data_IF_495096123197
#
_entry.id   IF_495096123197
#
_cell.length_a   1.000
_cell.length_b   1.000
_cell.length_c   1.000
_cell.angle_alpha   90.00
_cell.angle_beta   90.00
_cell.angle_gamma   90.00
#
_symmetry.space_group_name_H-M   'P 1'
#
loop_
_entity.id
_entity.type
_entity.pdbx_description
1 polymer ?
#
# COMPACT_ATOMS: atom_id res chain seq x y z
N UNK A 1 -3.37 14.08 -34.61
CA UNK A 1 -2.83 15.05 -33.66
C UNK A 1 -3.11 15.28 -31.88
N UNK A 2 -2.20 14.10 -31.48
CA UNK A 2 -2.07 13.69 -30.44
C UNK A 2 -1.45 14.47 -29.34
N UNK A 3 -2.24 14.58 -28.21
CA UNK A 3 -1.71 15.84 -27.24
C UNK A 3 -1.89 14.84 -26.06
N UNK A 4 -0.57 14.53 -26.00
CA UNK A 4 -0.40 14.08 -24.58
C UNK A 4 -0.27 14.74 -23.72
N UNK A 5 -1.12 14.03 -22.28
CA UNK A 5 -1.29 15.31 -21.11
C UNK A 5 0.09 15.18 -20.87
N UNK A 6 0.68 16.37 -20.96
CA UNK A 6 1.83 17.09 -19.96
C UNK A 6 1.83 15.93 -18.92
N UNK A 7 3.07 15.56 -18.11
CA UNK A 7 2.89 14.98 -16.76
C UNK A 7 2.53 15.93 -15.66
N UNK A 8 1.73 15.54 -14.83
CA UNK A 8 1.70 16.87 -13.72
C UNK A 8 3.01 17.02 -12.67
N UNK A 9 4.05 16.32 -13.11
CA UNK A 9 4.97 16.43 -12.38
C UNK A 9 5.88 16.74 -13.57
N UNK A 10 6.31 17.77 -13.64
CA UNK A 10 7.59 18.37 -14.59
C UNK A 10 9.16 18.36 -13.72
N UNK A 11 9.98 18.32 -14.41
CA UNK A 11 11.73 17.92 -14.06
C UNK A 11 11.36 18.63 -12.90
N UNK A 12 11.08 19.99 -12.73
CA UNK A 12 11.19 20.97 -11.34
C UNK A 12 10.64 20.40 -10.37
N UNK A 13 9.64 19.88 -10.67
CA UNK A 13 8.93 19.51 -9.37
C UNK A 13 8.97 18.08 -8.63
N UNK A 14 9.62 17.20 -9.66
CA UNK A 14 10.31 16.20 -9.51
C UNK A 14 11.48 15.92 -8.50
N UNK A 15 12.45 17.33 -9.05
CA UNK A 15 13.59 18.01 -8.54
C UNK A 15 13.42 18.22 -7.00
N UNK A 16 11.93 19.06 -7.03
CA UNK A 16 11.95 19.35 -5.40
C UNK A 16 11.07 18.63 -4.62
N UNK A 17 10.64 17.77 -5.12
CA UNK A 17 9.93 16.57 -4.48
C UNK A 17 10.88 15.40 -3.90
N UNK A 18 12.47 15.42 -4.77
CA UNK A 18 13.00 14.84 -4.56
C UNK A 18 14.32 15.22 -3.25
N UNK A 19 14.74 16.62 -3.63
CA UNK A 19 15.20 17.27 -1.91
C UNK A 19 14.29 17.03 -0.55
N UNK A 20 13.40 17.57 -1.05
CA UNK A 20 12.66 17.35 0.38
C UNK A 20 12.15 15.61 0.86
N UNK A 21 12.53 14.99 0.43
CA UNK A 21 12.54 13.27 0.18
C UNK A 21 13.80 12.83 0.99
N UNK A 22 14.73 13.48 0.30
CA UNK A 22 16.23 13.80 1.35
C UNK A 22 16.38 14.66 2.53
N UNK A 23 15.92 15.54 2.51
CA UNK A 23 15.90 16.15 3.88
C UNK A 23 14.95 15.24 4.78
N UNK A 24 14.01 14.61 4.44
CA UNK A 24 12.96 14.10 5.09
C UNK A 24 13.38 12.57 6.10
N UNK A 25 14.50 11.92 5.02
CA UNK A 25 15.73 10.93 5.09
C UNK A 25 16.60 10.71 6.26
N UNK A 26 17.60 12.43 5.64
CA UNK A 26 18.42 12.76 6.37
C UNK A 26 17.96 13.40 8.54
N UNK A 27 16.97 13.98 8.16
CA UNK A 27 16.35 13.98 9.38
C UNK A 27 15.91 12.84 10.16
N UNK A 28 15.36 11.77 9.48
CA UNK A 28 15.00 10.08 10.39
C UNK A 28 16.18 9.73 10.75
N UNK A 29 17.36 9.57 9.79
CA UNK A 29 18.73 9.12 9.91
C UNK A 29 19.40 8.73 11.49
N UNK A 30 19.09 9.99 12.05
CA UNK A 30 19.84 10.21 13.69
C UNK A 30 18.89 9.30 14.15
N UNK A 31 17.57 8.79 14.56
CA UNK A 31 16.49 8.62 15.03
C UNK A 31 17.13 7.19 14.74
N UNK A 32 17.20 6.38 13.64
CA UNK A 32 17.62 5.32 13.21
C UNK A 32 18.67 5.00 13.81
N UNK A 33 19.26 5.54 13.47
CA UNK A 33 21.11 5.23 14.13
C UNK A 33 21.31 5.04 16.00
N UNK A 34 20.51 5.89 16.40
CA UNK A 34 20.39 5.61 17.53
C UNK A 34 19.06 4.88 18.24
N UNK A 35 18.43 4.64 17.53
CA UNK A 35 17.45 3.32 17.89
C UNK A 35 18.38 1.95 17.30
N UNK A 36 19.10 1.76 16.47
CA UNK A 36 19.70 0.57 15.77
C UNK A 36 20.68 0.32 17.16
N UNK A 37 21.52 1.23 17.82
CA UNK A 37 22.38 1.11 18.71
C UNK A 37 21.95 0.19 19.87
N UNK A 38 20.69 1.01 20.07
CA UNK A 38 19.53 0.26 21.56
C UNK A 38 19.35 -1.26 21.07
N UNK A 39 18.52 -1.35 20.16
CA UNK A 39 17.73 -2.26 19.67
C UNK A 39 19.11 -3.45 19.80
N UNK A 40 20.34 -3.24 19.31
CA UNK A 40 21.44 -4.11 18.71
C UNK A 40 21.91 -4.55 20.19
N UNK A 41 22.40 -2.95 21.61
CA UNK A 41 22.90 -3.47 22.72
C UNK A 41 21.60 -4.52 23.27
N UNK A 42 20.41 -4.07 23.40
CA UNK A 42 19.37 -5.27 23.81
C UNK A 42 19.23 -6.61 23.54
N UNK A 43 19.78 -6.42 22.21
CA UNK A 43 20.10 -8.04 21.74
C UNK A 43 20.95 -8.91 22.26
N UNK A 44 22.19 -8.22 22.00
CA UNK A 44 23.40 -8.80 22.63
C UNK A 44 23.38 -9.00 24.33
N UNK A 45 22.79 -8.61 24.77
CA UNK A 45 22.25 -8.68 26.08
C UNK A 45 21.18 -10.42 26.44
N UNK A 46 20.12 -10.03 25.61
CA UNK A 46 19.02 -10.73 25.94
C UNK A 46 19.96 -12.33 25.59
N UNK A 47 21.05 -12.15 24.70
CA UNK A 47 21.52 -13.61 24.13
C UNK A 47 22.78 -13.79 25.32
N UNK A 48 22.99 -13.21 25.81
CA UNK A 48 24.29 -13.52 26.64
C UNK A 48 23.30 -13.37 28.48
N UNK A 49 22.30 -13.04 28.29
CA UNK A 49 21.88 -13.20 29.74
C UNK A 49 20.68 -14.41 29.76
N UNK A 50 20.48 -15.26 28.38
CA UNK A 50 19.76 -15.79 28.83
C UNK A 50 18.35 -16.04 28.56
N UNK A 51 17.87 -14.84 28.63
CA UNK A 51 16.22 -14.42 28.70
C UNK A 51 15.83 -15.50 27.91
N UNK A 52 15.47 -16.87 28.42
CA UNK A 52 14.92 -17.60 27.35
C UNK A 52 13.39 -17.19 27.67
N UNK A 53 12.74 -16.63 26.49
CA UNK A 53 11.29 -16.48 25.97
C UNK A 53 10.76 -17.83 26.08
N UNK A 54 9.84 -18.01 27.24
CA UNK A 54 9.08 -18.39 27.33
C UNK A 54 9.28 -19.58 26.19
N UNK A 55 9.94 -20.99 26.74
CA UNK A 55 9.28 -22.09 25.13
C UNK A 55 8.05 -22.38 24.49
N UNK A 56 7.61 -21.77 23.41
CA UNK A 56 6.18 -22.15 22.83
C UNK A 56 6.09 -23.81 23.29
N UNK A 57 5.16 -24.18 23.94
CA UNK A 57 4.74 -25.48 24.33
C UNK A 57 4.46 -26.00 23.02
N UNK A 58 3.69 -25.45 21.74
CA UNK A 58 3.08 -26.09 20.32
C UNK A 58 4.39 -25.91 19.80
N UNK A 59 4.76 -26.74 18.54
CA UNK A 59 5.30 -27.52 18.22
C UNK A 59 5.41 -26.11 16.96
N UNK A 60 6.47 -25.61 16.63
CA UNK A 60 7.12 -24.48 16.22
C UNK A 60 6.45 -24.92 14.45
N UNK A 61 5.86 -23.99 13.81
CA UNK A 61 5.05 -23.68 12.50
C UNK A 61 5.74 -24.87 12.01
N UNK A 62 4.38 -24.96 10.56
CA UNK A 62 4.46 -25.54 9.38
C UNK A 62 5.72 -25.39 8.69
N UNK A 63 6.69 -25.99 8.20
CA UNK A 63 7.62 -25.40 7.05
C UNK A 63 7.18 -24.41 6.01
N UNK A 64 8.32 -23.51 5.26
CA UNK A 64 7.60 -22.66 4.28
C UNK A 64 7.00 -22.89 3.48
N UNK A 65 6.19 -22.42 3.27
CA UNK A 65 5.50 -23.17 1.75
C UNK A 65 6.79 -22.79 0.21
N UNK A 66 6.99 -24.05 -0.01
CA UNK A 66 7.89 -24.01 -1.45
C UNK A 66 7.60 -22.62 -2.21
N UNK A 67 8.96 -21.56 -2.23
CA UNK A 67 8.75 -20.39 -3.33
C UNK A 67 7.74 -20.45 -4.42
N UNK A 68 6.88 -19.78 -4.97
CA UNK A 68 5.95 -19.99 -5.84
C UNK A 68 4.73 -20.48 -5.49
N UNK A 69 4.67 -21.38 -4.58
CA UNK A 69 3.18 -21.65 -4.54
C UNK A 69 2.19 -21.15 -4.73
N UNK A 70 1.45 -21.55 -5.91
CA UNK A 70 -0.20 -20.68 -6.08
C UNK A 70 -1.00 -20.85 -4.52
N UNK A 71 -1.59 -19.94 -4.20
CA UNK A 71 -2.60 -19.49 -2.82
C UNK A 71 -3.69 -19.20 -3.53
N UNK A 72 -3.74 -18.90 -4.97
CA UNK A 72 -5.29 -18.79 -5.30
C UNK A 72 -4.85 -18.19 -6.95
N UNK A 73 -5.80 -18.78 -8.29
CA UNK A 73 -6.26 -18.40 -9.26
C UNK A 73 -7.45 -18.34 -9.82
N UNK A 74 -7.60 -17.14 -10.56
CA UNK A 74 -8.69 -16.79 -11.22
C UNK A 74 -8.98 -16.23 -12.47
N UNK A 75 -9.65 -16.47 -13.69
CA UNK A 75 -9.51 -15.47 -14.61
C UNK A 75 -10.58 -14.69 -14.41
N UNK A 76 -10.85 -13.25 -14.34
CA UNK A 76 -11.44 -12.04 -14.12
C UNK A 76 -11.22 -10.89 -14.97
N UNK A 77 -11.85 -10.11 -14.75
CA UNK A 77 -12.03 -8.83 -15.62
C UNK A 77 -11.26 -7.86 -14.53
N UNK A 78 -10.01 -7.06 -15.25
CA UNK A 78 -9.55 -6.28 -14.02
C UNK A 78 -9.54 -4.90 -15.68
N UNK A 79 -9.15 -4.10 -14.37
CA UNK A 79 -9.34 -2.27 -14.67
C UNK A 79 -8.02 -2.47 -15.44
N UNK A 80 -7.69 -2.04 -16.94
CA UNK A 80 -6.28 -1.85 -17.04
C UNK A 80 -6.38 -0.18 -17.36
N UNK A 81 -6.00 0.68 -16.13
CA UNK A 81 -5.80 2.17 -16.00
C UNK A 81 -4.94 2.72 -16.97
N UNK A 82 -3.74 1.94 -17.49
CA UNK A 82 -2.51 2.70 -18.89
C UNK A 82 -3.82 2.96 -19.64
N UNK A 83 -4.59 2.33 -20.22
CA UNK A 83 -5.61 2.24 -21.52
C UNK A 83 -7.16 2.52 -20.98
N UNK A 84 -7.46 2.46 -20.16
CA UNK A 84 -8.50 3.29 -19.03
C UNK A 84 -9.78 1.92 -19.80
N UNK A 85 -9.68 0.48 -19.64
CA UNK A 85 -10.96 -0.60 -20.03
C UNK A 85 -10.49 -1.64 -19.28
N UNK A 86 -11.52 -2.18 -19.30
CA UNK A 86 -11.25 -3.66 -18.75
C UNK A 86 -10.97 -4.86 -19.39
N UNK A 87 -9.94 -5.29 -18.98
CA UNK A 87 -9.71 -6.59 -19.56
C UNK A 87 -9.47 -7.96 -19.12
N UNK A 88 -10.24 -8.98 -19.82
CA UNK A 88 -9.73 -10.20 -19.05
C UNK A 88 -8.39 -10.75 -19.07
N UNK A 89 -8.34 -11.08 -17.26
CA UNK A 89 -6.80 -11.01 -17.35
C UNK A 89 -7.19 -12.75 -16.04
N UNK A 90 -5.82 -13.12 -16.23
CA UNK A 90 -5.49 -14.41 -15.56
C UNK A 90 -4.69 -13.66 -14.21
N UNK A 91 -5.51 -14.08 -12.66
CA UNK A 91 -4.56 -13.42 -11.81
C UNK A 91 -4.22 -14.72 -11.13
N UNK A 92 -2.94 -14.42 -10.71
CA UNK A 92 -2.17 -15.20 -9.57
C UNK A 92 -2.06 -14.38 -8.43
N UNK A 93 -2.12 -15.18 -7.27
CA UNK A 93 -1.43 -14.78 -5.91
C UNK A 93 -0.71 -16.71 -5.13
N UNK A 94 0.66 -15.69 -5.27
CA UNK A 94 1.40 -16.89 -4.69
C UNK A 94 1.79 -16.59 -3.48
N UNK A 95 2.69 -17.38 -2.86
CA UNK A 95 3.07 -17.83 -1.49
C UNK A 95 3.71 -16.55 -0.69
N UNK A 96 4.29 -15.67 -1.84
CA UNK A 96 4.43 -14.58 -1.15
C UNK A 96 3.79 -13.19 -1.33
N UNK A 97 2.75 -13.49 -1.37
CA UNK A 97 0.95 -12.64 -1.21
C UNK A 97 1.24 -11.43 -2.39
N UNK A 98 2.09 -11.34 -3.27
CA UNK A 98 1.80 -10.63 -4.51
C UNK A 98 0.38 -11.19 -5.37
N UNK A 99 -0.02 -10.12 -6.06
CA UNK A 99 -1.58 -10.40 -7.04
C UNK A 99 -0.55 -10.00 -7.85
N UNK A 100 -0.31 -10.99 -8.95
CA UNK A 100 -0.16 -11.16 -10.52
C UNK A 100 -1.04 -11.00 -11.38
N UNK A 101 -0.74 -10.36 -11.93
CA UNK A 101 -2.19 -10.34 -13.52
C UNK A 101 -1.15 -10.57 -14.63
N UNK A 102 -1.42 -11.78 -15.36
CA UNK A 102 -1.18 -12.72 -17.18
C UNK A 102 -2.31 -11.96 -17.98
N UNK A 103 -1.94 -11.93 -18.97
CA UNK A 103 -3.04 -11.99 -19.97
C UNK A 103 -3.85 -12.91 -20.10
N UNK A 104 -3.12 -14.44 -20.34
CA UNK A 104 -4.42 -15.90 -19.93
C UNK A 104 -3.22 -16.85 -19.12
N UNK A 105 -4.18 -17.61 -18.71
CA UNK A 105 -3.44 -18.80 -18.45
C UNK A 105 -2.57 -19.62 -19.04
N UNK A 106 -2.45 -19.77 -20.35
CA UNK A 106 -1.17 -20.27 -21.09
C UNK A 106 0.23 -19.44 -20.98
N UNK A 107 -0.24 -18.01 -20.61
CA UNK A 107 1.05 -17.16 -20.59
C UNK A 107 1.88 -17.09 -19.63
N UNK A 108 1.06 -17.66 -18.32
CA UNK A 108 1.21 -18.10 -17.32
C UNK A 108 1.84 -19.72 -17.04
N UNK A 109 1.56 -20.20 -17.78
CA UNK A 109 1.94 -21.69 -17.78
C UNK A 109 3.27 -21.48 -18.89
N UNK A 110 3.39 -20.76 -19.33
CA UNK A 110 4.71 -20.32 -20.32
C UNK A 110 5.94 -19.56 -20.06
N UNK A 111 5.75 -19.22 -18.50
CA UNK A 111 6.90 -18.61 -17.85
C UNK A 111 6.64 -16.96 -18.19
N UNK A 112 5.31 -16.54 -18.74
CA UNK A 112 5.82 -15.09 -19.56
C UNK A 112 5.80 -14.30 -17.55
N UNK A 113 6.62 -13.04 -18.24
CA UNK A 113 6.43 -12.21 -17.28
C UNK A 113 4.97 -11.52 -17.14
N UNK A 114 4.66 -11.33 -15.44
CA UNK A 114 3.39 -10.69 -15.10
C UNK A 114 2.86 -9.09 -15.82
N UNK A 115 2.19 -8.69 -16.02
CA UNK A 115 1.73 -7.55 -16.98
C UNK A 115 1.85 -6.76 -15.54
N UNK A 116 0.82 -6.96 -14.21
CA UNK A 116 1.41 -6.27 -13.01
C UNK A 116 1.62 -7.08 -12.24
N UNK A 117 2.18 -6.54 -11.35
CA UNK A 117 2.25 -7.18 -10.06
C UNK A 117 1.91 -6.25 -8.77
N UNK A 118 1.19 -6.76 -8.06
CA UNK A 118 0.39 -5.58 -7.04
C UNK A 118 0.69 -6.03 -5.64
N UNK A 119 1.67 -5.39 -4.39
CA UNK A 119 1.81 -6.14 -3.24
C UNK A 119 0.37 -5.22 -2.39
N UNK A 120 -0.27 -5.70 -1.75
CA UNK A 120 -1.66 -5.11 -1.27
C UNK A 120 -1.25 -4.96 -0.07
N UNK A 121 0.16 -4.54 0.27
CA UNK A 121 0.54 -4.01 1.53
C UNK A 121 -0.20 -2.67 2.14
N UNK A 122 -0.83 -1.92 3.43
CA UNK A 122 -1.64 -1.11 3.63
C UNK A 122 -3.12 -0.59 3.50
N UNK A 123 -3.06 -1.91 2.28
CA UNK A 123 -4.83 -1.38 1.64
C UNK A 123 -5.90 -2.13 2.39
N UNK A 124 -6.82 -1.79 1.47
CA UNK A 124 -8.20 -2.01 1.96
C UNK A 124 -8.80 -2.98 0.53
N UNK A 125 -9.92 -3.59 1.33
CA UNK A 125 -10.78 -4.40 -0.13
C UNK A 125 -11.96 -4.11 0.37
N UNK A 126 -12.40 -3.31 -0.84
CA UNK A 126 -14.29 -3.11 -0.46
C UNK A 126 -14.82 -3.65 -1.44
N UNK A 127 -16.30 -3.83 -1.48
CA UNK A 127 -16.81 -4.09 -3.11
C UNK A 127 -18.22 -3.50 -3.08
N UNK A 128 -18.22 -2.19 -2.56
CA UNK A 128 -19.28 -1.21 -2.86
C UNK A 128 -18.38 -0.16 -3.59
N UNK A 129 -19.22 0.67 -4.30
CA UNK A 129 -18.66 2.16 -4.72
C UNK A 129 -18.75 2.98 -3.89
N UNK A 130 -19.41 2.93 -3.13
CA UNK A 130 -20.17 3.69 -1.93
C UNK A 130 -19.05 4.07 -0.74
N UNK A 131 -18.90 2.62 -0.22
CA UNK A 131 -17.80 2.46 0.72
C UNK A 131 -16.32 2.89 -0.11
N UNK A 132 -15.92 2.80 -1.42
CA UNK A 132 -14.80 3.01 -2.03
C UNK A 132 -14.93 4.61 -2.05
N UNK A 133 -15.71 5.73 -2.56
CA UNK A 133 -15.64 6.86 -2.52
C UNK A 133 -15.68 7.61 -1.25
N UNK A 134 -16.51 6.68 0.03
CA UNK A 134 -16.10 7.40 1.10
C UNK A 134 -14.82 7.25 1.90
N UNK A 135 -14.20 6.20 1.80
CA UNK A 135 -12.72 5.91 2.26
C UNK A 135 -12.38 7.08 1.33
N UNK A 136 -11.95 6.99 -0.01
CA UNK A 136 -11.08 8.11 -0.97
C UNK A 136 -11.40 9.57 0.04
N UNK A 137 -12.89 9.97 -0.26
CA UNK A 137 -12.89 11.60 0.42
C UNK A 137 -12.53 11.74 2.15
N UNK A 138 -12.22 10.80 2.44
CA UNK A 138 -11.73 10.64 4.22
C UNK A 138 -10.18 10.76 4.16
N UNK A 139 -9.60 10.19 2.98
CA UNK A 139 -8.00 10.36 2.65
C UNK A 139 -7.42 11.34 1.94
N UNK A 140 -8.62 12.10 1.01
CA UNK A 140 -8.30 12.89 -0.05
C UNK A 140 -9.31 14.04 0.59
N UNK A 141 -9.16 14.85 1.76
CA UNK A 141 -10.47 15.66 1.13
C UNK A 141 -10.28 16.99 0.44
N UNK A 142 -11.14 16.94 -0.18
CA UNK A 142 -11.29 18.08 -1.26
C UNK A 142 -11.01 19.25 -0.51
N UNK A 143 -10.46 20.79 0.09
CA UNK A 143 -10.54 21.49 0.67
C UNK A 143 -11.48 22.68 -0.24
N UNK A 144 -11.99 22.60 -0.84
CA UNK A 144 -13.13 23.30 -1.69
C UNK A 144 -14.43 22.77 -1.76
N UNK A 145 -14.56 21.55 -1.77
CA UNK A 145 -15.53 20.76 -1.51
C UNK A 145 -17.07 21.10 -0.75
N UNK A 146 -17.95 22.08 -0.66
CA UNK A 146 -18.91 22.56 -0.79
C UNK A 146 -19.99 21.41 -0.27
N UNK A 147 -20.35 21.25 0.52
CA UNK A 147 -21.34 20.34 1.09
C UNK A 147 -22.29 19.92 0.28
N UNK A 148 -22.02 19.66 -1.23
CA UNK A 148 -23.62 19.85 -2.32
C UNK A 148 -23.17 18.60 -2.70
N UNK A 149 -23.49 17.57 -2.68
CA UNK A 149 -23.51 16.17 -3.41
C UNK A 149 -23.69 16.14 -4.68
N UNK A 150 -22.92 16.68 -5.33
CA UNK A 150 -22.85 16.79 -7.01
C UNK A 150 -22.36 15.58 -7.68
N UNK A 151 -23.23 15.10 -8.45
CA UNK A 151 -23.40 13.74 -9.18
C UNK A 151 -22.10 13.57 -9.49
N UNK A 152 -20.82 12.80 -8.99
CA UNK A 152 -19.87 12.64 -9.61
C UNK A 152 -20.15 11.12 -10.68
N UNK A 153 -19.67 11.80 -11.51
CA UNK A 153 -20.14 9.95 -12.80
C UNK A 153 -19.05 9.63 -12.54
N UNK A 154 -19.40 7.77 -12.27
CA UNK A 154 -18.00 7.24 -11.68
C UNK A 154 -17.01 7.19 -12.57
N UNK A 155 -15.88 7.45 -12.02
CA UNK A 155 -14.87 7.24 -13.04
C UNK A 155 -14.59 6.06 -13.43
N UNK A 156 -14.96 4.74 -13.39
CA UNK A 156 -14.97 3.26 -13.81
C UNK A 156 -16.42 3.05 -13.85
N UNK A 157 -16.91 2.92 -15.31
CA UNK A 157 -18.08 1.94 -15.40
C UNK A 157 -17.78 0.85 -15.50
N UNK A 158 -18.68 0.30 -14.37
CA UNK A 158 -18.18 -1.03 -14.00
C UNK A 158 -19.29 -2.04 -14.96
N UNK A 159 -18.23 -2.97 -15.89
CA UNK A 159 -18.74 -3.83 -16.68
C UNK A 159 -19.61 -4.99 -16.70
N UNK A 160 -19.79 -5.38 -15.01
CA UNK A 160 -20.43 -6.38 -14.31
C UNK A 160 -20.97 -6.11 -12.99
N UNK A 161 -21.30 -6.90 -12.42
CA UNK A 161 -22.89 -6.83 -11.01
C UNK A 161 -21.71 -6.81 -9.89
N UNK A 162 -20.72 -7.58 -9.81
CA UNK A 162 -19.79 -7.89 -8.23
C UNK A 162 -18.46 -7.26 -8.46
N UNK A 163 -18.06 -6.17 -8.38
CA UNK A 163 -17.12 -5.23 -8.12
C UNK A 163 -15.89 -5.93 -6.81
N UNK A 164 -14.78 -5.59 -6.98
CA UNK A 164 -13.51 -5.71 -5.59
C UNK A 164 -12.66 -4.41 -6.20
N UNK A 165 -12.68 -3.53 -5.01
CA UNK A 165 -11.78 -2.63 -5.27
C UNK A 165 -10.66 -2.86 -4.44
N UNK A 166 -9.67 -2.71 -4.71
CA UNK A 166 -8.09 -2.74 -3.56
C UNK A 166 -7.60 -1.38 -3.20
N UNK A 167 -8.21 -0.78 -2.35
CA UNK A 167 -7.63 0.53 -2.17
C UNK A 167 -6.42 0.89 -1.29
N UNK A 168 -5.24 1.47 -1.81
CA UNK A 168 -4.02 1.87 -1.46
C UNK A 168 -3.65 3.48 -1.15
N UNK A 169 -3.22 3.40 -0.16
CA UNK A 169 -3.53 5.16 0.06
C UNK A 169 -2.23 6.23 -0.78
N UNK A 170 -1.23 5.11 -0.90
CA UNK A 170 0.18 5.81 -2.06
C UNK A 170 0.24 5.00 -3.08
N UNK A 171 -0.57 4.33 -3.87
CA UNK A 171 -0.17 3.34 -4.51
C UNK A 171 -1.31 2.64 -5.67
N UNK A 172 -1.22 2.51 -6.66
CA UNK A 172 -2.58 2.89 -7.59
C UNK A 172 -3.25 1.61 -6.90
N UNK A 173 -4.55 1.79 -7.27
CA UNK A 173 -5.74 0.90 -6.69
C UNK A 173 -5.75 0.23 -7.82
N UNK A 174 -6.49 -1.16 -7.56
CA UNK A 174 -6.73 -2.23 -8.08
C UNK A 174 -8.18 -2.67 -8.23
N UNK A 175 -9.03 -2.39 -9.53
CA UNK A 175 -9.90 -3.15 -9.77
C UNK A 175 -10.48 -3.84 -10.63
N UNK A 176 -11.06 -5.53 -9.74
CA UNK A 176 -11.49 -6.29 -10.44
C UNK A 176 -13.14 -6.65 -10.47
N UNK A 177 -13.72 -7.62 -11.34
CA UNK A 177 -15.12 -7.83 -11.86
C UNK A 177 -15.01 -9.07 -12.10
N UNK A 178 -16.09 -9.35 -11.00
CA UNK A 178 -16.22 -11.10 -11.14
C UNK A 178 -18.01 -11.09 -11.81
N UNK A 179 -17.82 -12.59 -12.60
CA UNK A 179 -19.41 -13.04 -12.74
C UNK A 179 -20.16 -13.28 -11.70
N UNK A 180 -20.12 -13.97 -10.73
CA UNK A 180 -20.46 -14.78 -9.50
C UNK A 180 -20.34 -14.24 -8.05
N UNK A 181 -21.15 -13.64 -7.33
CA UNK A 181 -21.23 -13.25 -6.18
C UNK A 181 -20.26 -14.35 -5.13
N UNK A 182 -19.89 -15.52 -5.80
CA UNK A 182 -19.39 -16.23 -4.60
C UNK A 182 -18.05 -15.94 -5.28
N UNK A 183 -17.76 -15.98 -6.10
CA UNK A 183 -16.37 -15.85 -7.00
C UNK A 183 -15.51 -14.41 -5.95
N UNK A 184 -16.13 -13.77 -6.03
CA UNK A 184 -15.86 -11.62 -5.60
C UNK A 184 -16.16 -11.79 -4.71
N UNK A 185 -16.86 -12.50 -2.87
CA UNK A 185 -16.23 -13.93 -1.72
C UNK A 185 -15.62 -14.15 -1.93
N UNK A 186 -15.08 -14.87 -2.31
CA UNK A 186 -13.72 -15.91 -2.50
C UNK A 186 -12.87 -14.86 -2.65
N UNK A 187 -12.71 -14.04 -3.68
CA UNK A 187 -11.66 -13.00 -3.86
C UNK A 187 -11.10 -11.91 -2.80
N UNK A 188 -12.00 -12.11 -2.19
CA UNK A 188 -12.03 -10.99 -1.38
C UNK A 188 -11.53 -11.03 -0.28
N UNK A 189 -11.80 -12.86 0.44
CA UNK A 189 -11.29 -13.11 1.35
C UNK A 189 -10.11 -13.32 1.24
N UNK A 190 -9.81 -13.73 0.25
CA UNK A 190 -8.10 -13.93 -0.25
C UNK A 190 -7.13 -12.80 -0.27
N UNK A 191 -7.75 -11.42 -0.92
CA UNK A 191 -7.12 -10.27 -0.48
C UNK A 191 -6.92 -9.78 0.58
N UNK A 192 -8.17 -10.05 1.08
CA UNK A 192 -8.48 -9.48 2.85
C UNK A 192 -6.94 -10.42 3.64
N UNK A 193 -6.65 -11.59 3.32
CA UNK A 193 -5.66 -12.40 4.11
C UNK A 193 -4.48 -11.51 3.19
N UNK A 194 -4.02 -11.86 2.35
CA UNK A 194 -2.93 -11.27 1.50
C UNK A 194 -2.79 -9.79 2.37
N UNK A 195 -3.38 -8.94 2.74
CA UNK A 195 -3.45 -7.44 3.09
C UNK A 195 -2.75 -7.74 4.61
N UNK A 196 -3.65 -8.76 5.31
CA UNK A 196 -3.31 -9.62 6.94
C UNK A 196 -1.80 -9.58 6.80
N UNK A 197 -1.57 -10.50 5.76
CA UNK A 197 -0.53 -11.17 6.19
C UNK A 197 0.37 -10.40 5.68
N UNK A 198 0.60 -9.45 4.48
CA UNK A 198 1.74 -8.43 4.52
C UNK A 198 1.78 -7.56 5.49
N UNK A 199 0.81 -7.10 6.02
CA UNK A 199 1.00 -6.32 7.23
C UNK A 199 1.99 -6.42 8.60
N UNK A 200 1.62 -7.62 8.58
CA UNK A 200 1.51 -8.59 9.72
C UNK A 200 3.03 -9.10 9.92
N UNK A 201 3.55 -9.87 8.87
CA UNK A 201 4.69 -10.05 8.88
C UNK A 201 5.78 -9.17 9.02
N UNK A 202 5.74 -8.03 9.25
CA UNK A 202 7.30 -6.78 9.35
C UNK A 202 7.03 -7.05 10.92
N UNK A 203 5.92 -7.16 11.24
CA UNK A 203 5.78 -6.79 13.31
C UNK A 203 6.41 -8.46 13.88
N UNK A 204 6.08 -9.35 12.49
CA UNK A 204 7.01 -10.21 13.03
C UNK A 204 8.39 -10.52 13.07
N UNK A 205 8.92 -9.44 12.57
CA UNK A 205 10.81 -9.52 11.99
C UNK A 205 11.39 -9.59 13.23
N UNK A 206 11.66 -10.61 14.19
CA UNK A 206 12.21 -10.37 15.44
C UNK A 206 13.42 -9.92 15.69
N UNK A 207 13.99 -9.53 14.23
CA UNK A 207 15.46 -8.63 14.09
C UNK A 207 15.42 -7.60 14.65
N UNK A 208 16.15 -7.18 15.69
CA UNK A 208 16.68 -6.10 16.39
C UNK A 208 16.64 -5.01 15.37
N UNK A 209 17.03 -4.68 14.04
CA UNK A 209 16.94 -4.02 13.11
C UNK A 209 15.09 -3.38 12.99
N UNK A 210 14.69 -4.50 12.49
CA UNK A 210 13.16 -4.09 12.54
C UNK A 210 12.61 -3.39 13.86
N UNK A 211 12.82 -3.88 15.18
CA UNK A 211 12.78 -2.89 16.48
C UNK A 211 13.22 -1.60 16.36
N UNK A 212 14.45 -1.28 16.05
CA UNK A 212 15.24 -0.19 15.99
C UNK A 212 14.40 1.15 14.98
N UNK A 213 13.76 0.31 13.50
CA UNK A 213 13.14 0.99 12.57
C UNK A 213 11.59 1.46 13.50
N UNK A 214 11.36 0.55 14.00
CA UNK A 214 9.80 1.03 14.26
C UNK A 214 9.93 2.03 15.47
N UNK A 215 10.74 1.65 16.31
CA UNK A 215 11.14 2.62 17.63
C UNK A 215 11.29 4.27 16.79
N UNK A 216 12.41 3.76 16.05
CA UNK A 216 12.80 5.14 15.54
C UNK A 216 11.52 6.09 14.30
N UNK A 217 10.45 4.99 14.15
CA UNK A 217 9.15 5.89 13.51
C UNK A 217 8.44 6.55 14.66
N UNK A 218 8.34 5.73 15.75
CA UNK A 218 7.60 6.06 16.71
C UNK A 218 8.32 7.90 17.41
N UNK A 219 9.57 7.50 17.49
CA UNK A 219 10.27 8.85 17.85
C UNK A 219 9.99 10.11 17.30
N UNK A 220 10.85 9.66 15.70
CA UNK A 220 10.71 10.72 14.85
C UNK A 220 9.44 11.58 14.74
N UNK A 221 8.22 10.66 14.73
CA UNK A 221 6.69 10.98 15.13
C UNK A 221 6.16 11.95 16.32
N UNK A 222 7.02 11.53 17.76
CA UNK A 222 6.80 12.32 18.56
C UNK A 222 7.35 13.31 18.73
N UNK A 223 8.62 13.73 18.43
CA UNK A 223 9.29 14.62 17.52
C UNK A 223 8.21 16.07 16.71
N UNK A 224 8.07 15.22 16.08
CA UNK A 224 6.82 16.29 15.53
C UNK A 224 5.51 16.44 16.03
N UNK A 225 5.55 16.09 17.26
CA UNK A 225 3.97 15.99 18.19
C UNK A 225 3.08 14.82 17.55
N UNK A 226 3.34 14.06 16.77
CA UNK A 226 2.13 12.90 16.42
C UNK A 226 2.43 11.97 17.33
N UNK A 227 1.71 11.83 18.44
CA UNK A 227 1.38 10.55 19.39
C UNK A 227 0.30 9.33 18.94
N UNK A 228 0.26 8.27 19.44
CA UNK A 228 -0.12 6.93 19.57
C UNK A 228 -0.09 6.84 18.45
N UNK A 229 -0.54 5.28 18.33
CA UNK A 229 -0.68 4.09 17.27
C UNK A 229 -0.69 4.65 15.53
N UNK A 230 -0.15 4.34 14.97
CA UNK A 230 -0.04 4.76 13.60
C UNK A 230 -0.76 3.92 12.89
N UNK A 231 -1.99 3.69 12.37
CA UNK A 231 -2.82 2.57 11.21
C UNK A 231 -1.87 2.31 9.99
N UNK A 232 -0.68 3.45 9.82
CA UNK A 232 0.05 2.92 8.14
C UNK A 232 1.61 2.26 8.73
N UNK A 233 1.86 1.77 10.00
CA UNK A 233 3.05 0.93 10.08
C UNK A 233 2.78 -0.59 9.52
N UNK A 234 2.48 -0.43 8.16
CA UNK A 234 1.74 -2.09 7.76
C UNK A 234 2.88 -1.73 6.26
N UNK A 235 3.60 -3.16 6.22
CA UNK A 235 4.57 -3.25 5.04
C UNK A 235 6.38 -3.27 5.28
N UNK A 236 7.06 -3.46 4.44
CA UNK A 236 8.11 -3.30 4.74
C UNK A 236 8.48 -2.04 5.01
N UNK A 237 10.06 -1.98 5.85
CA UNK A 237 10.65 -0.66 6.00
C UNK A 237 10.73 0.18 4.84
N UNK A 238 10.88 0.20 3.24
CA UNK A 238 10.83 0.40 2.11
C UNK A 238 9.22 1.00 2.05
N UNK A 239 8.23 0.81 2.46
CA UNK A 239 6.96 0.75 2.29
C UNK A 239 6.00 1.59 3.97
N UNK A 240 7.01 1.36 5.19
CA UNK A 240 6.45 2.45 6.13
C UNK A 240 7.36 3.61 5.77
N UNK A 241 8.78 3.38 5.11
CA UNK A 241 9.52 4.84 5.21
C UNK A 241 8.96 5.85 3.96
N UNK A 242 8.42 5.18 2.95
CA UNK A 242 7.74 5.61 1.38
C UNK A 242 6.43 6.33 2.22
N UNK A 243 5.66 5.62 3.41
CA UNK A 243 4.59 6.11 3.82
C UNK A 243 4.66 7.14 5.14
N UNK A 244 5.90 7.35 5.60
CA UNK A 244 6.03 8.68 6.75
C UNK A 244 6.88 9.43 6.15
N UNK A 245 7.81 9.78 5.12
CA UNK A 245 8.04 10.49 4.28
C UNK A 245 7.06 10.69 3.77
N UNK A 246 5.77 10.21 2.76
CA UNK A 246 4.94 10.86 2.32
C UNK A 246 3.71 11.79 3.23
N UNK A 247 3.71 11.24 4.27
CA UNK A 247 2.67 11.42 5.24
C UNK A 247 3.36 13.02 6.25
N UNK A 248 4.83 12.90 6.00
CA UNK A 248 5.81 14.09 6.36
C UNK A 248 5.13 15.37 5.75
N UNK A 249 5.13 14.63 4.04
CA UNK A 249 4.68 15.96 3.10
C UNK A 249 3.73 16.45 2.76
N UNK A 250 2.54 15.56 3.56
CA UNK A 250 1.11 15.74 3.15
C UNK A 250 0.79 16.67 4.33
N UNK A 251 1.42 16.57 5.50
CA UNK A 251 1.44 17.24 6.29
C UNK A 251 1.72 18.76 6.38
N UNK A 252 3.18 19.00 5.78
CA UNK A 252 3.98 19.97 4.98
C UNK A 252 3.13 20.56 4.18
N UNK A 253 2.48 20.08 3.03
CA UNK A 253 2.22 20.61 2.08
C UNK A 253 0.55 20.84 2.19
N UNK A 254 -0.09 20.17 3.06
CA UNK A 254 -1.34 20.90 3.52
C UNK A 254 -1.45 21.78 4.75
N UNK A 255 -0.71 21.85 5.09
CA UNK A 255 -0.19 22.74 6.99
C UNK A 255 0.47 23.82 5.97
N UNK A 256 1.40 23.77 5.01
CA UNK A 256 2.25 24.88 4.50
C UNK A 256 1.60 26.12 3.59
N UNK A 257 -0.20 25.86 3.37
CA UNK A 257 0.10 26.61 2.62
C UNK A 257 0.49 27.60 1.56
N UNK A 258 0.94 26.91 0.98
CA UNK A 258 1.40 27.52 -0.51
C UNK A 258 1.09 26.57 -2.03
N UNK A 259 -0.35 25.89 -2.02
CA UNK A 259 -0.82 24.97 -2.74
C UNK A 259 -2.25 26.10 -3.47
N UNK A 260 -2.49 27.05 -3.06
CA UNK A 260 -3.26 28.32 -3.34
C UNK A 260 -2.70 29.18 -4.42
N UNK A 261 -2.96 28.19 -5.72
CA UNK A 261 -3.61 28.88 -6.61
C UNK A 261 -3.77 28.21 -7.89
N UNK A 262 -4.98 27.93 -8.44
CA UNK A 262 -5.65 27.32 -10.05
C UNK A 262 -5.40 25.59 -10.14
N UNK A 263 -6.44 25.47 -9.21
CA UNK A 263 -7.23 24.33 -10.12
C UNK A 263 -8.70 24.43 -10.05
N UNK A 264 -9.20 25.26 -11.29
CA UNK A 264 -10.16 25.15 -11.61
C UNK A 264 -10.66 24.15 -12.54
N UNK A 265 -11.51 23.32 -11.94
CA UNK A 265 -12.09 22.89 -12.92
C UNK A 265 -11.27 20.83 -13.41
N UNK A 266 -11.22 20.06 -12.03
CA UNK A 266 -11.12 18.86 -12.97
C UNK A 266 -10.98 17.98 -11.13
N UNK A 267 -12.35 17.28 -10.67
CA UNK A 267 -12.71 16.76 -9.57
C UNK A 267 -12.33 15.75 -9.50
N UNK A 268 -11.68 14.43 -10.21
CA UNK A 268 -11.80 12.63 -10.99
C UNK A 268 -10.71 12.71 -10.76
N UNK A 269 -9.36 12.70 -10.73
CA UNK A 269 -8.15 12.90 -11.17
C UNK A 269 -6.99 12.64 -10.14
N UNK A 270 -7.26 12.64 -8.95
CA UNK A 270 -6.43 12.28 -7.40
C UNK A 270 -6.44 10.57 -6.95
#
# INVERSE_FOLDING_TARGET
MGASASSQLDEGKCAYIRGKTEAAIKNFSPFYIRQYSVAFCNHVRSEVEQHRDLTSQFLKTKPPLDPGTVLYEAELSQFAEDIKKWKERYIVVKNDFAVESYENKEAYQRGAAPKSRILPAGGKVLTSEEEYNLLSDRHFPDPLASNEKENAQPFVVLPKEFPVYLWQPFLRHGYFCFHEAAEQKKFHAVLSDCIRHLNHDYMKQTTFEAQAFVEAVQFFRQEKGHYGPWEMMTGDEIQVTRSSGFCVFFSVWVVGGQGHNKQSNKQTKK
#
